data_IF_270305112145
#
_entry.id   IF_270305112145
#
_cell.length_a   1.000
_cell.length_b   1.000
_cell.length_c   1.000
_cell.angle_alpha   90.00
_cell.angle_beta   90.00
_cell.angle_gamma   90.00
#
_symmetry.space_group_name_H-M   'P 1'
#
loop_
_entity.id
_entity.type
_entity.pdbx_description
1 polymer ?
#
# COMPACT_ATOMS: atom_id res chain seq x y z
N UNK A 1 16.71 34.99 8.36
CA UNK A 1 17.67 33.78 8.57
C UNK A 1 16.21 32.26 8.00
N UNK A 2 16.37 31.67 6.92
CA UNK A 2 15.77 30.62 6.57
C UNK A 2 15.60 29.62 7.21
N UNK A 3 14.67 29.39 7.87
CA UNK A 3 15.06 27.79 8.62
C UNK A 3 14.42 27.24 7.68
N UNK A 4 15.69 26.13 7.49
CA UNK A 4 15.32 24.65 6.43
C UNK A 4 14.58 24.16 7.18
N UNK A 5 13.29 23.76 6.49
CA UNK A 5 12.10 22.85 7.19
C UNK A 5 13.42 21.38 6.97
N UNK A 6 13.60 20.25 8.38
CA UNK A 6 14.07 19.22 7.76
C UNK A 6 12.78 18.67 7.53
N UNK A 7 13.01 18.37 5.96
CA UNK A 7 12.13 17.00 5.31
C UNK A 7 12.39 15.69 6.35
N UNK A 8 11.44 15.51 6.92
CA UNK A 8 11.09 13.95 7.39
C UNK A 8 11.20 13.03 6.26
N UNK A 9 12.33 12.51 5.99
CA UNK A 9 12.37 11.05 5.08
C UNK A 9 11.32 10.41 5.38
N UNK A 10 10.10 10.09 4.82
CA UNK A 10 9.03 9.18 5.15
C UNK A 10 9.39 7.84 4.62
N UNK A 11 9.66 6.73 5.73
CA UNK A 11 10.20 5.47 5.75
C UNK A 11 9.06 4.46 6.03
N UNK A 12 8.99 3.64 5.27
CA UNK A 12 8.02 2.24 5.69
C UNK A 12 8.87 1.53 5.68
N UNK A 13 8.45 0.58 7.35
CA UNK A 13 9.16 -0.73 7.51
C UNK A 13 7.93 -1.57 7.30
N UNK A 14 7.97 -2.86 6.92
CA UNK A 14 7.03 -3.77 6.82
C UNK A 14 7.60 -5.25 7.81
N UNK A 15 6.62 -5.96 8.17
CA UNK A 15 7.10 -6.88 8.50
C UNK A 15 7.03 -8.14 7.92
N UNK A 16 7.95 -9.20 8.01
CA UNK A 16 8.11 -9.69 7.28
C UNK A 16 6.83 -10.90 6.89
N UNK A 17 5.93 -10.91 8.19
CA UNK A 17 4.72 -11.54 8.06
C UNK A 17 3.72 -11.02 6.89
N UNK A 18 3.58 -9.67 7.24
CA UNK A 18 2.76 -8.95 6.61
C UNK A 18 3.66 -8.91 5.10
N UNK A 19 4.52 -8.37 4.95
CA UNK A 19 5.38 -9.18 2.95
C UNK A 19 4.31 -10.20 2.49
N UNK A 20 4.60 -11.75 3.34
CA UNK A 20 4.65 -12.83 3.03
C UNK A 20 3.04 -12.66 2.60
N UNK A 21 2.20 -12.44 3.67
CA UNK A 21 1.07 -12.46 3.33
C UNK A 21 0.25 -11.48 2.14
N UNK A 22 1.12 -10.43 1.97
CA UNK A 22 0.56 -9.64 0.86
C UNK A 22 1.10 -10.32 -0.61
N UNK A 23 2.51 -10.77 -0.15
CA UNK A 23 2.29 -11.62 -1.72
C UNK A 23 1.94 -12.66 -2.14
N UNK A 24 1.49 -13.58 -1.34
CA UNK A 24 0.32 -14.81 -1.21
C UNK A 24 -0.73 -14.46 -1.61
N UNK A 25 -1.53 -13.71 -0.80
CA UNK A 25 -2.62 -12.60 -1.40
C UNK A 25 -2.89 -12.37 -2.81
N UNK A 26 -1.45 -11.34 -3.29
CA UNK A 26 -1.63 -10.75 -4.88
C UNK A 26 -1.56 -12.62 -5.90
N UNK A 27 -0.60 -13.36 -5.50
CA UNK A 27 -0.71 -14.54 -6.32
C UNK A 27 -1.94 -15.66 -6.26
N UNK A 28 -2.95 -15.65 -5.18
CA UNK A 28 -4.20 -15.79 -4.93
C UNK A 28 -5.21 -14.98 -6.45
N UNK A 29 -5.10 -14.14 -5.70
CA UNK A 29 -5.61 -13.35 -6.84
C UNK A 29 -4.95 -13.15 -8.24
N UNK A 30 -4.17 -13.54 -8.66
CA UNK A 30 -3.83 -13.34 -10.32
C UNK A 30 -4.83 -13.97 -10.91
N UNK A 31 -5.09 -13.65 -12.13
CA UNK A 31 -4.66 -12.60 -12.89
C UNK A 31 -5.54 -11.52 -12.31
N UNK A 32 -6.42 -11.41 -11.81
CA UNK A 32 -6.93 -10.00 -11.51
C UNK A 32 -6.01 -9.27 -10.05
N UNK A 33 -6.62 -8.23 -10.41
CA UNK A 33 -5.81 -7.01 -8.82
C UNK A 33 -6.50 -7.25 -7.65
N UNK A 34 -5.72 -7.22 -6.75
CA UNK A 34 -6.41 -8.02 -5.22
C UNK A 34 -5.62 -6.45 -4.49
N UNK A 35 -6.78 -6.27 -3.36
CA UNK A 35 -6.41 -5.06 -2.47
C UNK A 35 -6.71 -5.54 -1.14
N UNK A 36 -5.82 -4.82 0.04
CA UNK A 36 -5.74 -4.87 1.49
C UNK A 36 -5.63 -3.82 1.81
N UNK A 37 -6.20 -3.96 3.12
CA UNK A 37 -5.54 -2.36 4.21
C UNK A 37 -4.47 -2.74 4.80
N UNK A 38 -3.77 -1.80 4.86
CA UNK A 38 -2.45 -2.12 5.42
C UNK A 38 -2.62 -1.63 7.02
N UNK A 39 -2.10 -1.78 7.68
CA UNK A 39 -2.80 -2.05 9.17
C UNK A 39 -1.11 -2.04 9.91
N UNK A 40 -1.20 -0.47 11.12
CA UNK A 40 0.15 -0.83 11.80
C UNK A 40 0.19 0.90 12.17
N UNK A 41 1.15 1.50 12.38
CA UNK A 41 1.98 2.77 13.43
C UNK A 41 2.36 3.87 12.19
N UNK A 42 1.99 4.93 12.77
CA UNK A 42 2.65 5.75 11.86
C UNK A 42 3.35 6.80 12.94
N UNK A 43 4.65 7.41 13.32
CA UNK A 43 5.29 8.14 14.05
C UNK A 43 6.48 8.93 13.00
N UNK A 44 5.96 10.23 13.19
CA UNK A 44 7.23 11.27 12.53
C UNK A 44 7.70 10.71 10.93
N UNK A 45 6.41 10.57 10.21
CA UNK A 45 6.91 10.34 8.84
C UNK A 45 7.01 8.81 8.62
N UNK A 46 7.16 8.18 9.83
CA UNK A 46 7.35 6.48 9.71
C UNK A 46 6.21 5.41 9.75
N UNK A 47 6.06 5.13 8.80
CA UNK A 47 4.76 3.66 8.76
C UNK A 47 5.39 2.61 9.48
N UNK A 48 5.19 1.98 9.88
CA UNK A 48 5.28 0.32 10.15
C UNK A 48 4.26 -0.70 10.12
N UNK A 49 4.08 -1.24 9.08
CA UNK A 49 3.42 -2.33 8.82
C UNK A 49 3.52 -4.09 9.84
N UNK A 50 2.37 -4.11 10.08
CA UNK A 50 2.41 -5.36 10.92
C UNK A 50 1.01 -5.88 10.36
N UNK A 51 -0.08 -5.44 9.75
CA UNK A 51 -0.90 -6.08 9.68
C UNK A 51 -1.83 -6.00 8.44
N UNK A 52 -2.91 -6.92 8.10
CA UNK A 52 -3.45 -6.83 6.81
C UNK A 52 -5.07 -7.14 7.09
N UNK A 53 -5.83 -6.31 6.71
CA UNK A 53 -7.42 -6.45 6.29
C UNK A 53 -8.01 -6.42 5.13
N UNK A 54 -8.77 -7.22 5.05
CA UNK A 54 -9.29 -7.44 3.85
C UNK A 54 -10.70 -6.72 4.04
N UNK A 55 -11.36 -5.87 2.76
CA UNK A 55 -11.80 -4.53 2.94
C UNK A 55 -13.11 -5.00 2.50
N UNK A 56 -14.52 -4.54 3.27
CA UNK A 56 -15.58 -4.47 3.02
C UNK A 56 -15.78 -4.35 1.96
N UNK A 57 -16.94 -5.07 1.03
CA UNK A 57 -17.41 -4.95 -0.16
C UNK A 57 -15.91 -4.20 -1.59
N UNK A 58 -15.26 -5.10 -1.13
CA UNK A 58 -14.32 -4.77 -2.43
C UNK A 58 -14.43 -5.49 -3.42
N UNK A 59 -14.37 -4.71 -4.58
CA UNK A 59 -14.28 -5.11 -6.22
C UNK A 59 -12.97 -5.33 -6.66
N UNK A 60 -12.84 -6.19 -7.37
CA UNK A 60 -11.91 -6.91 -8.32
C UNK A 60 -11.55 -6.96 -9.77
N UNK A 61 -10.90 -6.76 -10.48
CA UNK A 61 -10.67 -7.45 -11.85
C UNK A 61 -9.65 -7.29 -11.93
N UNK A 62 -8.95 -7.86 -13.77
CA UNK A 62 -8.09 -7.77 -14.19
C UNK A 62 -7.19 -6.71 -13.90
N UNK A 63 -7.52 -5.43 -13.94
CA UNK A 63 -7.09 -4.09 -14.51
C UNK A 63 -7.64 -2.99 -13.15
N UNK A 64 -8.83 -3.29 -12.19
CA UNK A 64 -8.84 -2.68 -11.00
C UNK A 64 -9.04 -3.75 -9.64
N UNK A 65 -8.50 -2.71 -8.48
CA UNK A 65 -9.39 -3.02 -7.51
C UNK A 65 -9.49 -1.79 -6.73
N UNK A 66 -10.54 -1.84 -5.64
CA UNK A 66 -11.03 -1.19 -5.09
C UNK A 66 -12.54 -1.51 -4.22
N UNK A 67 -12.89 -0.03 -3.08
CA UNK A 67 -13.62 -0.70 -2.16
C UNK A 67 -14.25 0.53 -1.70
N UNK A 68 -15.40 0.69 -0.97
CA UNK A 68 -16.00 2.16 -0.75
C UNK A 68 -15.40 2.22 0.83
N UNK A 69 -15.13 3.22 0.79
CA UNK A 69 -14.25 3.89 1.98
C UNK A 69 -15.32 4.14 3.44
N UNK A 70 -16.72 4.98 2.85
CA UNK A 70 -18.02 5.15 3.67
C UNK A 70 -18.02 4.12 5.11
N UNK A 71 -17.76 2.68 4.96
CA UNK A 71 -18.40 2.41 5.66
C UNK A 71 -17.11 1.33 6.62
N UNK A 72 -16.15 2.13 6.43
CA UNK A 72 -14.89 1.79 7.26
C UNK A 72 -15.02 2.79 8.60
N UNK A 73 -14.71 1.98 9.66
CA UNK A 73 -14.55 2.55 11.20
C UNK A 73 -13.28 3.78 10.85
N UNK A 74 -13.62 4.43 11.98
CA UNK A 74 -12.21 5.07 11.53
C UNK A 74 -11.56 4.85 12.96
N UNK A 75 -10.26 4.02 12.29
CA UNK A 75 -9.44 3.27 12.75
C UNK A 75 -7.98 3.83 12.48
N UNK A 76 -6.82 4.72 13.49
CA UNK A 76 -5.88 5.25 12.98
C UNK A 76 -4.69 4.04 12.86
N UNK A 77 -5.15 2.59 12.86
CA UNK A 77 -4.47 1.82 12.75
C UNK A 77 -4.28 1.20 11.47
N UNK A 78 -5.32 1.95 10.37
CA UNK A 78 -5.11 1.70 9.20
C UNK A 78 -4.43 2.67 8.16
N UNK A 79 -3.38 2.34 7.85
CA UNK A 79 -2.22 3.88 7.90
C UNK A 79 -2.31 3.90 6.08
N UNK A 80 -2.94 2.55 5.30
CA UNK A 80 -2.64 2.41 3.72
C UNK A 80 -3.48 1.73 3.28
N UNK A 81 -2.94 1.43 1.95
CA UNK A 81 -3.34 0.10 0.99
C UNK A 81 -2.36 -0.21 0.55
N UNK A 82 -2.77 -1.88 0.22
CA UNK A 82 -1.80 -2.45 -1.10
C UNK A 82 -2.75 -3.11 -1.78
N UNK A 83 -2.41 -2.82 -3.19
CA UNK A 83 -2.93 -3.70 -4.14
C UNK A 83 -2.05 -4.30 -5.52
N UNK A 84 -2.55 -5.27 -6.25
CA UNK A 84 -1.72 -5.67 -7.14
C UNK A 84 -1.88 -5.13 -8.94
N UNK A 85 -0.78 -4.95 -9.58
CA UNK A 85 -0.81 -5.08 -10.44
C UNK A 85 -0.44 -6.38 -11.19
N UNK A 86 -1.41 -6.84 -12.08
CA UNK A 86 -0.83 -8.56 -12.95
C UNK A 86 0.31 -7.87 -14.24
N UNK A 87 -0.64 -6.84 -14.65
CA UNK A 87 0.22 -6.45 -16.04
C UNK A 87 0.68 -5.28 -15.66
N UNK A 88 2.03 -5.00 -16.28
CA UNK A 88 2.76 -3.42 -16.25
C UNK A 88 3.64 -3.27 -14.84
N UNK A 89 4.07 -1.83 -14.83
CA UNK A 89 4.84 -1.59 -13.62
C UNK A 89 4.33 -1.56 -12.28
N UNK A 90 5.02 -0.99 -11.14
CA UNK A 90 4.62 -0.67 -9.77
C UNK A 90 4.12 0.59 -9.94
N UNK A 91 4.27 1.48 -10.82
CA UNK A 91 3.76 2.72 -10.94
C UNK A 91 2.50 2.65 -10.31
N UNK A 92 1.74 3.88 -9.50
CA UNK A 92 0.82 4.13 -9.33
C UNK A 92 -0.24 4.90 -10.56
N UNK A 93 -1.19 4.33 -11.26
CA UNK A 93 -2.27 4.77 -12.09
C UNK A 93 -2.64 6.38 -11.49
N UNK A 94 -3.58 6.93 -12.78
CA UNK A 94 -4.23 8.18 -12.36
C UNK A 94 -5.68 7.65 -10.71
N UNK A 95 -5.83 6.40 -11.35
CA UNK A 95 -7.00 6.14 -10.69
C UNK A 95 -6.60 5.77 -9.44
N UNK A 96 -5.26 5.10 -9.02
CA UNK A 96 -4.98 4.64 -8.00
C UNK A 96 -4.49 6.09 -7.08
N UNK A 97 -4.18 7.28 -7.46
CA UNK A 97 -3.63 8.59 -6.96
C UNK A 97 -5.16 8.86 -6.45
N UNK A 98 -6.33 9.19 -7.64
CA UNK A 98 -7.36 9.36 -6.96
C UNK A 98 -8.18 8.44 -5.49
N UNK A 99 -7.77 7.44 -5.61
CA UNK A 99 -8.18 6.66 -4.46
C UNK A 99 -7.37 6.70 -3.28
N UNK A 100 -6.25 7.32 -3.21
CA UNK A 100 -5.52 6.91 -2.30
C UNK A 100 -6.21 7.19 -1.15
N UNK A 101 -5.67 5.71 -0.12
CA UNK A 101 -6.39 6.24 1.36
C UNK A 101 -4.68 6.18 2.55
N UNK A 102 -5.48 6.88 3.15
CA UNK A 102 -4.13 6.70 4.78
C UNK A 102 -3.08 6.97 4.03
N UNK A 103 -2.21 7.16 4.44
CA UNK A 103 -0.97 8.05 4.61
C UNK A 103 -0.22 7.35 3.14
N UNK A 104 0.14 5.91 2.98
CA UNK A 104 0.69 5.17 2.27
C UNK A 104 -0.41 4.34 1.26
N UNK A 105 0.80 4.31 -0.01
CA UNK A 105 -0.31 3.37 -1.42
C UNK A 105 1.16 2.64 -1.43
N UNK A 106 0.56 1.01 -1.20
CA UNK A 106 1.77 -0.22 -1.82
C UNK A 106 1.24 -0.66 -3.18
N UNK A 107 1.94 -0.59 -4.30
CA UNK A 107 1.60 -1.48 -5.02
C UNK A 107 2.81 -2.77 -5.18
N UNK A 108 2.01 -4.02 -5.48
CA UNK A 108 2.62 -4.93 -5.81
C UNK A 108 2.68 -5.59 -7.12
N UNK A 109 3.45 -5.47 -8.23
CA UNK A 109 3.44 -5.92 -9.49
C UNK A 109 3.93 -7.78 -9.76
N UNK A 110 3.48 -8.14 -11.11
CA UNK A 110 3.77 -9.30 -10.92
C UNK A 110 4.98 -9.84 -11.72
N UNK A 111 5.85 -11.05 -11.24
CA UNK A 111 5.45 -12.33 -10.65
C UNK A 111 5.43 -12.33 -9.09
N UNK A 112 5.26 -11.28 -8.44
CA UNK A 112 4.88 -11.25 -7.35
C UNK A 112 6.01 -11.77 -5.92
N UNK A 113 7.33 -11.54 -6.56
CA UNK A 113 8.30 -11.64 -5.66
C UNK A 113 9.06 -10.72 -4.44
N UNK A 114 9.74 -11.05 -3.62
CA UNK A 114 10.17 -10.11 -2.49
C UNK A 114 10.58 -8.77 -2.79
N UNK A 115 10.74 -8.49 -4.33
CA UNK A 115 11.52 -7.15 -4.78
C UNK A 115 10.68 -6.57 -5.66
N UNK A 116 9.15 -7.37 -5.87
CA UNK A 116 8.44 -6.47 -6.58
C UNK A 116 7.53 -5.69 -5.86
N UNK A 117 7.76 -5.39 -5.07
CA UNK A 117 6.81 -4.41 -3.84
C UNK A 117 7.48 -3.17 -3.94
N UNK A 118 6.81 -1.75 -4.24
CA UNK A 118 6.97 -0.51 -4.06
C UNK A 118 5.48 0.19 -3.00
N UNK A 119 5.93 1.39 -2.30
CA UNK A 119 5.45 2.10 -1.72
C UNK A 119 5.62 3.77 -2.08
N UNK A 120 4.30 4.00 -2.30
CA UNK A 120 4.42 5.78 -2.93
C UNK A 120 3.58 6.14 -1.73
N UNK A 121 3.50 7.78 -1.92
CA UNK A 121 2.68 8.78 -1.43
C UNK A 121 1.89 9.53 -2.35
N UNK A 122 0.92 10.32 -1.33
CA UNK A 122 -0.47 10.77 -2.39
C UNK A 122 0.19 11.62 -3.05
N UNK A 123 1.34 12.18 -3.26
CA UNK A 123 1.58 12.47 -4.50
C UNK A 123 2.74 11.95 -5.30
N UNK A 124 2.16 10.43 -5.70
CA UNK A 124 3.10 9.78 -6.58
C UNK A 124 3.87 9.62 -5.96
N UNK A 125 4.75 10.48 -5.34
CA UNK A 125 6.46 10.17 -5.14
C UNK A 125 6.52 8.47 -4.29
N UNK A 126 7.88 8.01 -4.80
CA UNK A 126 7.93 6.48 -3.94
C UNK A 126 8.50 6.77 -2.74
N UNK A 127 8.11 6.06 -2.04
CA UNK A 127 8.92 6.29 -0.61
C UNK A 127 9.73 5.06 -0.10
N UNK A 128 10.72 4.88 0.09
CA UNK A 128 11.92 3.69 0.96
C UNK A 128 11.21 2.77 1.49
N UNK A 129 11.17 1.70 1.26
CA UNK A 129 10.66 0.49 2.08
C UNK A 129 11.68 -0.66 2.10
N UNK A 130 11.32 -0.67 3.63
CA UNK A 130 12.52 -1.76 3.97
C UNK A 130 11.70 -2.39 5.07
N UNK A 131 12.10 -3.91 4.60
CA UNK A 131 11.39 -5.44 5.83
C UNK A 131 12.28 -5.96 6.41
N UNK A 132 11.64 -5.75 7.51
CA UNK A 132 12.38 -5.94 8.87
C UNK A 132 11.88 -7.77 10.01
#
# INVERSE_FOLDING_TARGET
MQLKKKKFESKISLSKDARDGILSFCKMNHPNEGILILRGKAKRGNVFIDGLVVPPFSETGADFAGFPHNPLPLDPSYVGIVHSHPVGSAEPSLTDLNNFFGLVSMIVKSPYEDDDIFAWDSDGKEIPLVVV
#
